data_IF_302909204561
#
_entry.id   IF_302909204561
#
_cell.length_a   1.000
_cell.length_b   1.000
_cell.length_c   1.000
_cell.angle_alpha   90.00
_cell.angle_beta   90.00
_cell.angle_gamma   90.00
#
_symmetry.space_group_name_H-M   'P 1'
#
loop_
_entity.id
_entity.type
_entity.pdbx_description
1 polymer ?
#
# COMPACT_ATOMS: atom_id res chain seq x y z
N UNK A 1 23.01 -15.98 -0.74
CA UNK A 1 22.43 -14.83 -0.64
C UNK A 1 21.67 -14.63 0.97
N UNK A 2 22.37 -14.13 2.01
CA UNK A 2 21.71 -13.71 3.42
C UNK A 2 21.21 -12.66 3.24
N UNK A 3 19.66 -13.14 3.13
CA UNK A 3 18.49 -12.49 3.72
C UNK A 3 18.21 -11.07 4.42
N UNK A 4 19.02 -11.84 5.62
CA UNK A 4 19.30 -11.23 7.09
C UNK A 4 20.01 -9.31 6.50
N UNK A 5 21.02 -9.84 5.42
CA UNK A 5 21.76 -8.42 5.35
C UNK A 5 21.33 -6.89 4.48
N UNK A 6 20.33 -7.83 3.39
CA UNK A 6 19.44 -6.83 2.55
C UNK A 6 18.19 -6.45 3.42
N UNK A 7 17.53 -7.06 4.62
CA UNK A 7 17.08 -6.35 5.79
C UNK A 7 17.33 -5.55 6.04
N UNK A 8 18.40 -5.37 6.69
CA UNK A 8 18.39 -3.76 7.53
C UNK A 8 19.30 -2.99 6.46
N UNK A 9 19.47 -3.02 5.29
CA UNK A 9 19.87 -2.10 4.30
C UNK A 9 18.70 -1.21 3.61
N UNK A 10 17.73 -2.11 3.45
CA UNK A 10 16.06 -1.62 3.29
C UNK A 10 15.54 -0.80 4.66
N UNK A 11 15.83 -1.30 5.75
CA UNK A 11 15.15 -0.56 7.20
C UNK A 11 16.29 0.70 7.41
N UNK A 12 17.60 0.69 6.48
CA UNK A 12 18.31 2.34 6.45
C UNK A 12 17.64 2.97 5.63
N UNK A 13 17.11 2.69 4.70
CA UNK A 13 16.57 3.10 3.56
C UNK A 13 15.15 3.82 3.65
N UNK A 14 14.30 2.93 5.11
CA UNK A 14 12.88 3.82 5.37
C UNK A 14 13.30 4.41 6.25
N UNK A 15 14.23 4.63 7.55
CA UNK A 15 14.51 5.52 8.64
C UNK A 15 13.97 7.12 7.68
N UNK A 16 15.07 7.34 6.95
CA UNK A 16 14.50 9.18 6.58
C UNK A 16 13.15 9.02 6.12
N UNK A 17 12.48 8.35 5.36
CA UNK A 17 11.39 8.13 4.98
C UNK A 17 10.43 8.79 6.54
N UNK A 18 10.67 8.04 7.54
CA UNK A 18 10.12 8.20 8.71
C UNK A 18 10.32 9.32 9.17
N UNK A 19 11.04 10.65 9.17
CA UNK A 19 11.47 11.78 9.08
C UNK A 19 11.34 12.89 7.84
N UNK A 20 10.37 12.35 7.01
CA UNK A 20 9.95 13.30 5.89
C UNK A 20 8.89 14.51 6.30
N UNK A 21 8.36 14.57 7.02
CA UNK A 21 7.56 15.36 7.81
C UNK A 21 8.28 16.70 8.71
N UNK A 22 9.27 16.44 8.87
CA UNK A 22 10.40 17.55 9.41
C UNK A 22 11.09 18.17 8.58
N UNK A 23 11.69 17.35 6.87
CA UNK A 23 12.24 18.12 5.94
C UNK A 23 11.48 19.36 6.03
N UNK A 24 12.31 20.62 5.23
CA UNK A 24 11.80 21.26 4.86
C UNK A 24 11.30 21.44 2.94
N UNK A 25 10.51 22.20 2.74
CA UNK A 25 9.55 21.65 1.75
C UNK A 25 10.01 22.58 0.40
N UNK A 26 10.90 23.09 0.66
CA UNK A 26 11.87 22.86 -0.96
C UNK A 26 12.73 21.97 -1.19
N UNK A 27 12.59 20.88 -0.73
CA UNK A 27 13.57 19.61 -0.76
C UNK A 27 12.76 18.82 -2.08
N UNK A 28 13.39 18.21 -2.94
CA UNK A 28 12.85 17.47 -4.09
C UNK A 28 12.64 16.36 -3.31
N UNK A 29 12.99 15.26 -2.05
CA UNK A 29 12.57 14.55 -1.90
C UNK A 29 11.13 14.31 -1.02
N UNK A 30 10.88 15.69 -0.18
CA UNK A 30 9.70 15.61 0.30
C UNK A 30 8.47 16.20 -0.74
N UNK A 31 8.88 16.68 -1.97
CA UNK A 31 8.22 16.85 -2.79
C UNK A 31 7.94 15.77 -3.77
N UNK A 32 8.43 14.43 -3.61
CA UNK A 32 8.50 12.96 -4.37
C UNK A 32 7.47 12.03 -3.68
N UNK A 33 7.64 12.39 -2.30
CA UNK A 33 7.27 11.25 -1.08
C UNK A 33 5.55 12.20 -0.82
N UNK A 34 5.83 13.52 -0.99
CA UNK A 34 4.17 14.09 -0.62
C UNK A 34 3.32 13.87 -2.26
N UNK A 35 3.98 13.78 -3.18
CA UNK A 35 2.91 13.89 -4.16
C UNK A 35 1.75 12.80 -4.43
N UNK A 36 0.73 13.24 -5.27
CA UNK A 36 -0.45 12.86 -5.23
C UNK A 36 -0.04 10.99 -5.73
N UNK A 37 0.63 10.70 -6.49
CA UNK A 37 0.66 9.09 -6.93
C UNK A 37 1.23 8.71 -5.63
N UNK A 38 2.35 9.07 -4.84
CA UNK A 38 2.84 8.71 -3.52
C UNK A 38 1.85 8.36 -2.73
N UNK A 39 1.31 9.19 -2.75
CA UNK A 39 0.18 9.37 -1.38
C UNK A 39 -1.05 8.54 -1.43
N UNK A 40 -1.51 8.13 -3.00
CA UNK A 40 -2.66 6.89 -3.64
C UNK A 40 -1.67 5.70 -3.35
N UNK A 41 -0.82 5.54 -3.85
CA UNK A 41 0.03 4.16 -2.99
C UNK A 41 0.19 3.54 -1.90
N UNK A 42 0.57 4.36 -0.68
CA UNK A 42 0.41 4.87 0.68
C UNK A 42 -1.18 4.66 0.93
N UNK A 43 -2.11 4.93 0.44
CA UNK A 43 -3.22 4.75 1.05
C UNK A 43 -4.06 3.33 0.34
N UNK A 44 -3.11 2.73 -0.55
CA UNK A 44 -3.85 1.53 -0.84
C UNK A 44 -2.73 0.36 -0.61
N UNK A 45 -1.88 0.32 0.29
CA UNK A 45 -0.97 -0.26 0.62
C UNK A 45 -1.42 -1.57 1.32
N UNK A 46 -2.02 -1.19 2.25
CA UNK A 46 -2.07 -1.84 3.32
C UNK A 46 -3.54 -3.07 2.80
N UNK A 47 -4.72 -2.33 2.34
CA UNK A 47 -5.51 -2.80 1.87
C UNK A 47 -5.25 -3.78 0.21
N UNK A 48 -4.40 -3.41 -0.54
CA UNK A 48 -3.39 -4.22 -1.27
C UNK A 48 -2.49 -5.28 -0.56
N UNK A 49 -1.84 -5.11 0.38
CA UNK A 49 -1.07 -6.27 1.08
C UNK A 49 -2.03 -7.53 1.37
N UNK A 50 -3.44 -7.01 1.91
CA UNK A 50 -4.52 -7.98 2.66
C UNK A 50 -4.98 -8.58 1.52
N UNK A 51 -5.60 -8.10 0.19
CA UNK A 51 -6.41 -8.42 -0.55
C UNK A 51 -5.68 -9.63 -1.86
N UNK A 52 -4.49 -8.90 -1.64
CA UNK A 52 -3.61 -9.47 -3.21
C UNK A 52 -3.33 -10.76 -3.15
N UNK A 53 -3.05 -11.07 -2.18
CA UNK A 53 -2.99 -12.82 -2.02
C UNK A 53 -4.41 -13.55 -2.14
N UNK A 54 -5.33 -12.86 -1.78
CA UNK A 54 -6.86 -13.85 -2.03
C UNK A 54 -7.27 -13.66 -3.55
N UNK A 55 -6.63 -12.56 -4.45
CA UNK A 55 -6.83 -12.75 -6.03
C UNK A 55 -5.91 -13.70 -6.56
N UNK A 56 -4.83 -13.91 -6.03
CA UNK A 56 -3.71 -14.84 -6.56
C UNK A 56 -4.46 -16.15 -6.04
N UNK A 57 -4.32 -16.26 -5.14
CA UNK A 57 -5.30 -18.15 -4.92
C UNK A 57 -6.68 -18.12 -5.08
N UNK A 58 -7.37 -16.86 -5.41
CA UNK A 58 -8.35 -17.47 -6.20
C UNK A 58 -8.72 -18.29 -7.87
N UNK A 59 -7.15 -17.94 -8.45
CA UNK A 59 -7.20 -18.54 -9.78
C UNK A 59 -7.81 -18.41 -10.43
N UNK A 60 -8.87 -17.23 -10.24
CA UNK A 60 -9.95 -16.83 -11.08
C UNK A 60 -9.36 -16.12 -12.83
N UNK A 61 -7.96 -16.34 -12.82
CA UNK A 61 -7.46 -14.94 -14.05
C UNK A 61 -6.17 -15.71 -14.63
N UNK A 62 -5.94 -17.18 -13.61
CA UNK A 62 -4.73 -18.04 -14.33
C UNK A 62 -5.06 -18.76 -15.99
N UNK A 63 -4.54 -17.90 -17.16
CA UNK A 63 -4.31 -19.02 -18.03
C UNK A 63 -3.03 -19.67 -18.27
N UNK A 64 -2.48 -20.82 -18.58
CA UNK A 64 -1.24 -21.18 -18.47
C UNK A 64 -0.75 -20.54 -19.71
N UNK A 65 -1.16 -20.77 -21.42
CA UNK A 65 -0.62 -20.26 -21.85
C UNK A 65 0.05 -18.95 -22.10
N UNK A 66 -0.29 -17.58 -21.25
CA UNK A 66 -0.45 -16.60 -21.44
C UNK A 66 -0.13 -16.60 -20.03
N UNK A 67 0.58 -16.44 -19.14
CA UNK A 67 1.41 -16.23 -17.80
C UNK A 67 1.40 -14.25 -17.62
N UNK A 68 2.20 -13.28 -19.00
CA UNK A 68 1.73 -12.67 -18.94
C UNK A 68 0.63 -11.63 -18.56
N UNK A 69 0.20 -12.09 -19.08
CA UNK A 69 -1.52 -11.58 -19.13
C UNK A 69 -2.25 -12.00 -17.92
N UNK A 70 -1.85 -12.82 -16.99
CA UNK A 70 -2.55 -13.16 -16.08
C UNK A 70 -2.20 -12.68 -15.24
N UNK A 71 -0.46 -12.83 -14.90
CA UNK A 71 0.03 -11.37 -13.92
C UNK A 71 -0.90 -10.22 -13.72
N UNK A 72 -0.28 -9.53 -15.05
CA UNK A 72 -1.06 -7.94 -15.38
C UNK A 72 -2.70 -8.22 -14.74
N UNK A 73 -3.29 -8.64 -15.63
CA UNK A 73 -4.94 -8.35 -15.19
C UNK A 73 -4.94 -8.83 -13.50
N UNK A 74 -4.09 -9.75 -13.09
CA UNK A 74 -4.19 -9.86 -11.52
C UNK A 74 -4.00 -9.19 -10.77
N UNK A 75 -2.86 -8.01 -10.93
CA UNK A 75 -2.22 -7.24 -10.48
C UNK A 75 -3.22 -5.90 -10.15
N UNK A 76 -3.69 -5.49 -11.57
CA UNK A 76 -5.28 -4.55 -12.15
C UNK A 76 -5.92 -5.40 -11.40
N UNK A 77 -6.75 -6.30 -10.99
CA UNK A 77 -7.68 -6.89 -9.77
C UNK A 77 -7.40 -6.64 -8.09
N UNK A 78 -6.29 -6.83 -8.16
CA UNK A 78 -5.62 -6.62 -6.43
C UNK A 78 -5.75 -5.27 -6.37
N UNK A 79 -4.99 -4.61 -6.81
CA UNK A 79 -5.39 -3.21 -6.63
C UNK A 79 -6.88 -2.31 -7.10
N UNK A 80 -7.99 -2.52 -8.23
CA UNK A 80 -9.11 -2.32 -7.85
C UNK A 80 -10.12 -2.53 -6.68
N UNK A 81 -9.75 -3.88 -6.39
CA UNK A 81 -10.38 -4.63 -5.18
C UNK A 81 -9.64 -3.31 -3.84
N UNK A 82 -8.26 -3.49 -4.13
CA UNK A 82 -8.18 -2.71 -2.67
C UNK A 82 -8.30 -1.50 -2.67
N UNK A 83 -8.27 -0.51 -4.05
CA UNK A 83 -9.44 0.54 -4.17
C UNK A 83 -10.46 0.63 -3.20
N UNK A 84 -11.40 -0.23 -3.76
CA UNK A 84 -12.92 -0.09 -3.36
C UNK A 84 -12.84 -0.67 -1.72
N UNK A 85 -11.96 -1.56 -1.38
CA UNK A 85 -12.12 -1.99 -0.14
C UNK A 85 -11.55 -0.48 1.24
N UNK A 86 -10.48 0.33 0.43
CA UNK A 86 -9.87 1.10 1.22
C UNK A 86 -11.32 2.43 1.02
N UNK A 87 -11.85 2.53 0.13
CA UNK A 87 -12.54 3.92 -0.11
C UNK A 87 -14.23 3.58 0.61
N UNK A 88 -14.62 2.02 0.72
CA UNK A 88 -15.74 1.91 1.46
C UNK A 88 -15.55 0.94 2.93
N UNK A 89 -14.37 0.29 2.99
CA UNK A 89 -14.21 -0.48 4.58
C UNK A 89 -13.56 0.51 5.43
N UNK A 90 -12.36 0.60 4.68
CA UNK A 90 -11.12 1.19 5.87
C UNK A 90 -11.71 2.72 6.36
N UNK A 91 -11.89 3.46 5.03
CA UNK A 91 -11.88 5.04 5.87
C UNK A 91 -13.06 5.07 6.42
N UNK A 92 -14.21 4.59 6.08
CA UNK A 92 -15.75 4.99 7.18
C UNK A 92 -15.20 3.69 8.43
N UNK A 93 -14.57 2.74 8.45
CA UNK A 93 -14.01 2.33 9.78
C UNK A 93 -13.23 3.08 10.50
N UNK A 94 -11.93 3.68 10.15
CA UNK A 94 -11.17 4.36 10.64
C UNK A 94 -11.79 5.91 11.57
N UNK A 95 -12.94 6.55 10.57
CA UNK A 95 -13.60 7.21 10.93
C UNK A 95 -14.50 6.98 12.40
N UNK A 96 -15.01 5.69 12.35
CA UNK A 96 -15.96 5.17 13.16
C UNK A 96 -15.46 5.09 14.55
N UNK A 97 -13.91 4.48 14.36
CA UNK A 97 -13.20 4.23 15.63
C UNK A 97 -13.02 5.34 16.28
N UNK A 98 -12.29 6.37 15.47
CA UNK A 98 -11.76 7.63 15.94
C UNK A 98 -13.30 8.41 16.55
N UNK A 99 -14.19 8.41 16.35
CA UNK A 99 -15.40 8.80 17.03
C UNK A 99 -15.36 8.23 18.11
N UNK A 100 -15.82 7.02 18.17
CA UNK A 100 -15.80 6.20 19.54
C UNK A 100 -14.99 6.51 20.65
N UNK A 101 -13.32 6.46 20.13
CA UNK A 101 -12.33 7.12 21.17
C UNK A 101 -12.32 8.42 21.48
N UNK A 102 -13.21 9.52 20.79
CA UNK A 102 -13.04 10.44 21.20
C UNK A 102 -14.59 10.69 22.14
N UNK A 103 -15.64 9.53 21.98
CA UNK A 103 -16.70 9.54 23.12
C UNK A 103 -15.85 8.92 24.53
N UNK A 104 -15.19 8.37 24.83
CA UNK A 104 -14.66 7.67 25.82
C UNK A 104 -13.48 8.35 26.91
N UNK A 105 -12.58 9.62 25.84
CA UNK A 105 -11.91 10.13 26.15
C UNK A 105 -12.98 11.81 26.85
#
# INVERSE_FOLDING_TARGET
>A
MNHSRLDYFLFVAFIPMLFIDHLPDNQLIKRVFTSNLFLFLGYISFPLYLLHELVIVSGFIFDAENAWVSISLAAFASIFIAYIYARFIDYPLYRALKRQIAKIS
#
